data_IF_734894116702
#
_entry.id   IF_734894116702
#
_cell.length_a   1.000
_cell.length_b   1.000
_cell.length_c   1.000
_cell.angle_alpha   90.00
_cell.angle_beta   90.00
_cell.angle_gamma   90.00
#
_symmetry.space_group_name_H-M   'P 1'
#
loop_
_entity.id
_entity.type
_entity.pdbx_description
1 polymer ?
#
# COMPACT_ATOMS: atom_id res chain seq x y z
N UNK A 1 13.94 25.31 -8.70
CA UNK A 1 13.13 24.37 -9.81
C UNK A 1 11.95 23.79 -8.47
N UNK A 2 10.64 24.19 -8.82
CA UNK A 2 9.48 23.61 -7.73
C UNK A 2 9.69 21.81 -7.89
N UNK A 3 9.62 21.17 -6.69
CA UNK A 3 9.18 19.85 -7.14
C UNK A 3 7.76 19.68 -6.74
N UNK A 4 7.15 19.32 -7.88
CA UNK A 4 5.78 19.66 -7.88
C UNK A 4 5.60 18.05 -6.73
N UNK A 5 4.94 18.58 -5.45
CA UNK A 5 4.53 17.07 -4.59
C UNK A 5 3.44 16.47 -5.62
N UNK A 6 3.37 15.62 -5.94
CA UNK A 6 2.37 15.14 -6.01
C UNK A 6 1.21 15.17 -4.88
N UNK A 7 -0.07 15.33 -5.17
CA UNK A 7 -1.03 14.99 -3.73
C UNK A 7 -0.73 14.13 -3.50
N UNK A 8 -0.38 13.94 -2.34
CA UNK A 8 -0.46 12.39 -1.47
C UNK A 8 -2.25 11.95 -1.77
N UNK A 9 -2.54 11.05 -2.29
CA UNK A 9 -3.39 10.22 -2.46
C UNK A 9 -4.77 10.54 -0.87
N UNK A 10 -5.67 11.52 -1.30
CA UNK A 10 -6.46 11.57 -0.18
C UNK A 10 -7.51 10.81 0.05
N UNK A 11 -7.48 10.09 1.22
CA UNK A 11 -8.77 8.96 1.38
C UNK A 11 -9.26 8.49 0.44
N UNK A 12 -8.54 7.04 0.63
CA UNK A 12 -9.04 5.98 -0.44
C UNK A 12 -9.00 5.81 -2.00
N UNK A 13 -8.08 5.85 -2.19
CA UNK A 13 -7.77 5.39 -3.71
C UNK A 13 -7.90 3.83 -3.40
N UNK A 14 -8.76 3.21 -4.91
CA UNK A 14 -9.35 1.75 -4.33
C UNK A 14 -8.36 1.16 -5.08
N UNK A 15 -8.15 -0.12 -4.51
CA UNK A 15 -6.76 -1.08 -5.02
C UNK A 15 -6.77 -0.96 -6.17
N UNK A 16 -5.84 -1.19 -6.62
CA UNK A 16 -5.57 -1.94 -8.22
C UNK A 16 -6.04 -3.12 -8.16
N UNK A 17 -7.01 -3.40 -9.81
CA UNK A 17 -8.13 -4.52 -10.02
C UNK A 17 -7.14 -5.71 -9.86
N UNK A 18 -5.83 -5.96 -9.98
CA UNK A 18 -5.77 -6.88 -9.77
C UNK A 18 -5.64 -7.56 -8.24
N UNK A 19 -5.22 -6.34 -7.41
CA UNK A 19 -5.21 -6.45 -6.41
C UNK A 19 -6.46 -6.78 -5.63
N UNK A 20 -7.50 -5.99 -6.19
CA UNK A 20 -8.95 -6.30 -5.60
C UNK A 20 -10.01 -7.33 -5.69
N UNK A 21 -8.85 -8.54 -7.06
CA UNK A 21 -9.39 -10.00 -7.15
C UNK A 21 -9.11 -10.47 -5.80
N UNK A 22 -7.71 -10.43 -4.75
CA UNK A 22 -7.42 -11.00 -3.67
C UNK A 22 -8.17 -11.40 -2.89
N UNK A 23 -8.27 -12.41 -2.26
CA UNK A 23 -9.38 -12.89 -1.12
C UNK A 23 -8.95 -12.03 0.18
N UNK A 24 -7.60 -11.71 0.29
CA UNK A 24 -7.22 -10.62 1.25
C UNK A 24 -7.29 -9.36 0.67
N UNK A 25 -7.73 -9.07 -0.12
CA UNK A 25 -8.22 -7.53 -0.74
C UNK A 25 -8.71 -6.93 0.26
N UNK A 26 -9.77 -7.26 0.83
CA UNK A 26 -10.29 -6.71 2.63
C UNK A 26 -9.35 -6.22 3.59
N UNK A 27 -8.72 -7.40 3.60
CA UNK A 27 -7.87 -7.24 4.77
C UNK A 27 -6.81 -6.40 4.61
N UNK A 28 -6.22 -6.24 3.17
CA UNK A 28 -5.14 -5.52 2.79
C UNK A 28 -5.69 -4.20 2.87
N UNK A 29 -6.77 -3.88 2.57
CA UNK A 29 -7.48 -2.37 2.57
C UNK A 29 -7.20 -1.68 4.00
N UNK A 30 -8.06 -2.93 4.64
CA UNK A 30 -8.10 -2.78 6.49
C UNK A 30 -7.14 -2.28 7.08
N UNK A 31 -6.08 -3.00 6.37
CA UNK A 31 -4.57 -3.16 6.65
C UNK A 31 -4.39 -1.11 6.35
N UNK A 32 -3.84 -0.83 5.39
CA UNK A 32 -3.77 0.23 4.88
C UNK A 32 -4.48 1.31 5.41
N UNK A 33 -5.96 1.28 5.48
CA UNK A 33 -6.94 2.33 6.16
C UNK A 33 -6.21 2.65 7.60
N UNK A 34 -5.41 1.43 8.10
CA UNK A 34 -5.47 1.73 9.85
C UNK A 34 -3.80 2.18 9.70
N UNK A 35 -2.80 1.73 8.97
CA UNK A 35 -1.97 2.34 8.43
C UNK A 35 -2.06 3.73 8.80
N UNK A 36 -2.43 4.27 7.60
CA UNK A 36 -2.30 5.67 7.56
C UNK A 36 -3.37 6.87 8.19
N UNK A 37 -4.12 6.04 9.21
CA UNK A 37 -4.54 6.65 10.07
C UNK A 37 -3.93 6.60 11.69
N UNK A 38 -3.05 5.70 11.80
CA UNK A 38 -2.04 5.73 12.89
C UNK A 38 -0.60 6.22 12.82
N UNK A 39 -0.43 6.08 11.62
CA UNK A 39 1.03 6.41 11.46
C UNK A 39 1.34 7.21 9.64
N UNK A 40 0.43 8.24 9.21
CA UNK A 40 0.22 8.34 7.67
C UNK A 40 1.34 9.41 8.07
N UNK A 41 1.57 10.73 8.48
CA UNK A 41 2.68 11.11 8.64
C UNK A 41 4.02 10.71 8.74
N UNK A 42 4.37 9.56 9.32
CA UNK A 42 5.15 8.69 8.75
C UNK A 42 5.30 7.93 7.79
N UNK A 43 4.72 7.61 6.86
CA UNK A 43 4.85 6.82 6.01
C UNK A 43 4.98 7.88 4.81
N UNK A 44 6.15 7.34 3.71
CA UNK A 44 6.25 7.82 2.64
C UNK A 44 5.89 7.24 1.50
N UNK A 45 5.68 5.67 1.80
CA UNK A 45 5.01 5.33 0.67
C UNK A 45 4.69 3.38 0.90
N UNK A 46 4.00 2.87 0.46
CA UNK A 46 3.46 1.89 0.53
C UNK A 46 3.53 0.57 -0.75
N UNK A 47 4.33 -0.29 -1.03
CA UNK A 47 4.69 -1.16 -2.11
C UNK A 47 4.04 -2.52 -1.93
N UNK A 48 3.06 -2.93 -2.50
CA UNK A 48 2.37 -4.55 -2.70
C UNK A 48 3.62 -5.44 -3.72
N UNK A 49 4.03 -6.24 -2.89
CA UNK A 49 5.18 -6.90 -3.79
C UNK A 49 4.84 -8.59 -4.27
N UNK A 50 5.32 -10.11 -4.65
CA UNK A 50 5.29 -10.72 -4.44
C UNK A 50 4.09 -11.18 -5.92
N UNK A 51 3.64 -12.92 -4.99
CA UNK A 51 3.09 -12.90 -6.28
C UNK A 51 0.95 -12.76 -6.17
N UNK A 52 1.02 -11.56 -5.24
CA UNK A 52 -0.32 -11.07 -5.03
C UNK A 52 -0.07 -9.71 -6.40
N UNK A 53 0.89 -8.69 -6.28
CA UNK A 53 1.58 -7.80 -7.39
C UNK A 53 1.63 -8.55 -8.81
N UNK A 54 2.06 -9.36 -8.78
CA UNK A 54 2.15 -10.26 -10.15
C UNK A 54 0.50 -10.86 -10.86
N UNK A 55 -0.18 -10.71 -10.22
CA UNK A 55 -1.21 -11.35 -10.33
C UNK A 55 -1.40 -13.48 -10.53
N UNK A 56 -0.36 -13.83 -10.23
CA UNK A 56 0.21 -15.16 -10.17
C UNK A 56 -0.09 -15.88 -9.00
N UNK A 57 -1.00 -15.34 -7.99
CA UNK A 57 -1.19 -16.03 -6.43
C UNK A 57 -2.51 -17.13 -6.78
N UNK A 58 -1.85 -17.89 -5.77
CA UNK A 58 -2.37 -18.93 -5.45
C UNK A 58 -3.83 -19.63 -4.30
N UNK A 59 -4.39 -20.53 -3.96
CA UNK A 59 -4.97 -20.54 -2.96
C UNK A 59 -3.92 -20.63 -1.90
N UNK A 60 -4.11 -19.84 -0.70
CA UNK A 60 -3.63 -19.53 0.58
C UNK A 60 -1.99 -18.87 0.45
N UNK A 61 -1.91 -18.22 -0.77
CA UNK A 61 -1.09 -17.37 -1.33
C UNK A 61 -1.49 -15.83 0.07
N UNK A 62 -0.21 -15.19 0.54
CA UNK A 62 -0.30 -14.29 1.65
C UNK A 62 -0.26 -12.96 0.57
N UNK A 63 -0.61 -11.84 1.03
CA UNK A 63 0.18 -10.16 0.31
C UNK A 63 0.74 -9.80 1.11
N UNK A 64 2.11 -9.73 0.31
CA UNK A 64 3.78 -9.01 0.94
C UNK A 64 3.13 -7.31 0.58
N UNK A 65 4.03 -6.67 1.66
CA UNK A 65 3.66 -5.41 1.81
C UNK A 65 5.19 -4.98 2.40
N UNK A 66 5.54 -3.88 1.91
CA UNK A 66 6.65 -3.06 2.14
C UNK A 66 6.21 -1.71 2.79
N UNK A 67 6.78 -0.88 3.38
CA UNK A 67 6.32 0.15 3.99
C UNK A 67 7.40 0.97 4.43
N UNK A 68 7.99 2.19 3.50
CA UNK A 68 8.62 2.88 3.36
C UNK A 68 8.52 4.18 4.30
N UNK A 69 9.21 4.36 5.10
CA UNK A 69 9.26 5.47 6.41
C UNK A 69 9.83 6.64 6.11
N UNK A 70 8.99 8.06 6.38
CA UNK A 70 9.62 9.02 6.16
C UNK A 70 10.59 9.35 7.00
N UNK A 71 11.73 8.77 7.50
CA UNK A 71 12.86 8.84 8.10
C UNK A 71 13.85 9.67 7.29
N UNK A 72 14.15 10.61 8.73
CA UNK A 72 15.21 11.95 8.28
C UNK A 72 16.61 11.22 8.46
N UNK A 73 17.14 10.30 8.03
CA UNK A 73 18.34 9.24 7.98
C UNK A 73 19.79 10.44 8.02
N UNK A 74 19.74 11.86 7.63
CA UNK A 74 20.65 12.90 7.64
C UNK A 74 21.24 12.54 6.17
#
# INVERSE_FOLDING_TARGET
MLRRQSPMPSKSSPLPEGLSAHPEAKALQAFLERLMKERGDEVEFVVVFGSAAKGNWTQGSDVDVFVGLRVNDG
#
